data_IF_289809210916
#
_entry.id   IF_289809210916
#
_cell.length_a   1.000
_cell.length_b   1.000
_cell.length_c   1.000
_cell.angle_alpha   90.00
_cell.angle_beta   90.00
_cell.angle_gamma   90.00
#
_symmetry.space_group_name_H-M   'P 1'
#
loop_
_entity.id
_entity.type
_entity.pdbx_description
1 polymer ?
#
# COMPACT_ATOMS: atom_id res chain seq x y z
N UNK A 1 12.54 -12.14 16.93
CA UNK A 1 12.05 -10.78 15.58
C UNK A 1 11.47 -11.52 14.38
N UNK A 2 10.98 -10.16 13.30
CA UNK A 2 10.60 -11.03 12.21
C UNK A 2 9.30 -12.10 12.51
N UNK A 3 9.13 -12.68 13.32
CA UNK A 3 7.92 -13.56 13.00
C UNK A 3 6.12 -12.99 13.74
N UNK A 4 6.39 -12.04 13.46
CA UNK A 4 4.92 -10.87 14.32
C UNK A 4 4.61 -10.24 12.93
N UNK A 5 3.03 -10.48 12.44
CA UNK A 5 3.07 -8.97 11.45
C UNK A 5 2.91 -7.32 12.20
N UNK A 6 3.87 -6.61 11.65
CA UNK A 6 3.52 -5.19 12.25
C UNK A 6 2.07 -4.12 11.18
N UNK A 7 1.39 -5.10 10.58
CA UNK A 7 0.52 -4.72 10.03
C UNK A 7 -0.32 -5.62 9.11
N UNK A 8 -1.68 -5.37 9.65
CA UNK A 8 -2.72 -6.43 8.76
C UNK A 8 -3.64 -5.46 7.98
N UNK A 9 -3.35 -4.41 7.66
CA UNK A 9 -4.25 -4.11 6.33
C UNK A 9 -4.27 -4.91 5.47
N UNK A 10 -5.54 -5.16 4.64
CA UNK A 10 -5.86 -5.42 3.67
C UNK A 10 -4.91 -5.29 2.38
N UNK A 11 -4.42 -4.18 1.89
CA UNK A 11 -3.32 -3.48 1.03
C UNK A 11 -2.22 -4.16 1.35
N UNK A 12 -1.89 -4.48 2.61
CA UNK A 12 0.02 -4.71 3.17
C UNK A 12 0.20 -6.25 3.16
N UNK A 13 -1.16 -7.20 3.32
CA UNK A 13 -1.69 -8.52 3.49
C UNK A 13 -1.25 -9.16 1.57
N UNK A 14 -2.26 -8.62 1.42
CA UNK A 14 -2.24 -8.89 -0.44
C UNK A 14 -1.04 -8.64 -0.71
N UNK A 15 0.12 -7.41 -0.72
CA UNK A 15 1.30 -7.28 -1.32
C UNK A 15 2.03 -8.23 -0.79
N UNK A 16 1.76 -8.67 0.36
CA UNK A 16 3.14 -9.69 1.40
C UNK A 16 2.45 -11.57 0.56
N UNK A 17 1.24 -11.42 0.48
CA UNK A 17 0.40 -12.91 0.01
C UNK A 17 1.38 -12.81 -1.61
N UNK A 18 1.34 -11.65 -2.40
CA UNK A 18 1.89 -11.47 -3.91
C UNK A 18 3.36 -12.05 -4.11
N UNK A 19 4.31 -11.16 -2.73
CA UNK A 19 5.28 -11.81 -2.82
C UNK A 19 5.69 -13.27 -2.57
N UNK A 20 4.85 -14.06 -1.91
CA UNK A 20 4.90 -15.32 -1.89
C UNK A 20 4.75 -16.65 -3.12
N UNK A 21 3.58 -15.91 -4.12
CA UNK A 21 3.15 -16.17 -5.29
C UNK A 21 4.27 -16.25 -6.11
N UNK A 22 4.97 -14.80 -6.40
CA UNK A 22 6.29 -14.22 -6.97
C UNK A 22 7.27 -15.60 -6.35
N UNK A 23 7.97 -15.76 -5.04
CA UNK A 23 8.27 -17.09 -4.90
C UNK A 23 8.34 -17.78 -5.42
N UNK A 24 7.25 -19.07 -5.13
CA UNK A 24 6.59 -19.90 -5.96
C UNK A 24 6.74 -20.34 -7.15
N UNK A 25 6.25 -18.80 -7.80
CA UNK A 25 6.91 -18.53 -9.47
C UNK A 25 8.05 -19.16 -10.03
N UNK A 26 9.03 -18.30 -9.53
CA UNK A 26 10.67 -18.25 -9.11
C UNK A 26 11.10 -20.05 -8.84
N UNK A 27 10.31 -20.13 -8.14
CA UNK A 27 11.15 -21.91 -7.43
C UNK A 27 10.29 -22.54 -8.70
N UNK A 28 9.32 -22.80 -9.63
CA UNK A 28 8.74 -23.88 -10.34
C UNK A 28 10.09 -22.89 -11.80
N UNK A 29 10.15 -21.91 -12.49
CA UNK A 29 10.96 -21.72 -12.61
C UNK A 29 12.31 -22.18 -12.87
N UNK A 30 13.27 -21.95 -11.52
CA UNK A 30 14.24 -22.91 -10.88
C UNK A 30 14.37 -24.41 -11.07
N UNK A 31 13.25 -24.88 -10.53
CA UNK A 31 12.93 -26.30 -10.83
C UNK A 31 12.22 -27.31 -12.06
N UNK A 32 12.04 -26.61 -12.05
CA UNK A 32 10.75 -27.47 -13.35
C UNK A 32 10.42 -26.82 -14.82
N UNK A 33 11.60 -25.53 -14.91
CA UNK A 33 11.54 -24.98 -16.06
C UNK A 33 10.05 -23.90 -16.78
N UNK A 34 9.43 -23.70 -15.91
CA UNK A 34 8.06 -23.83 -15.69
C UNK A 34 7.48 -22.18 -14.75
N UNK A 35 6.62 -21.28 -15.43
CA UNK A 35 6.19 -20.00 -14.75
C UNK A 35 5.18 -19.70 -15.56
N UNK A 36 4.45 -18.95 -14.89
CA UNK A 36 3.02 -18.40 -15.49
C UNK A 36 3.50 -17.12 -15.74
N UNK A 37 4.26 -16.18 -14.51
CA UNK A 37 4.92 -15.21 -14.84
C UNK A 37 6.76 -14.76 -15.49
N UNK A 38 7.51 -15.58 -14.95
CA UNK A 38 8.73 -15.36 -15.37
C UNK A 38 9.28 -16.57 -16.04
N UNK A 39 10.19 -16.25 -17.26
CA UNK A 39 11.12 -16.75 -18.15
C UNK A 39 12.62 -16.43 -17.82
N UNK A 40 13.44 -17.02 -18.79
CA UNK A 40 14.70 -16.92 -19.14
C UNK A 40 15.08 -16.13 -20.15
N UNK A 41 15.61 -15.11 -19.70
CA UNK A 41 16.66 -14.38 -21.37
C UNK A 41 18.41 -14.81 -21.14
N UNK A 42 18.57 -15.52 -21.70
CA UNK A 42 20.29 -16.10 -21.30
C UNK A 42 19.80 -16.53 -20.00
N UNK A 43 20.68 -15.62 -18.84
CA UNK A 43 20.82 -15.97 -17.50
C UNK A 43 20.23 -15.18 -16.64
N UNK A 44 19.16 -14.42 -17.84
CA UNK A 44 18.79 -13.19 -16.47
C UNK A 44 17.34 -13.53 -16.58
N UNK A 45 16.17 -13.31 -15.45
CA UNK A 45 14.96 -13.80 -14.96
C UNK A 45 14.34 -12.64 -15.47
N UNK A 46 13.24 -12.63 -16.55
CA UNK A 46 12.36 -11.76 -16.92
C UNK A 46 11.03 -11.79 -16.43
N UNK A 47 10.40 -11.25 -16.88
CA UNK A 47 8.73 -11.22 -16.89
C UNK A 47 8.18 -12.21 -18.37
N UNK A 48 7.45 -13.04 -18.14
CA UNK A 48 6.86 -13.18 -19.38
C UNK A 48 6.15 -12.24 -20.57
N UNK A 49 6.34 -12.45 -21.74
CA UNK A 49 5.66 -10.89 -22.32
C UNK A 49 4.41 -10.82 -22.36
N UNK A 50 3.44 -9.76 -22.24
CA UNK A 50 2.03 -9.37 -21.85
C UNK A 50 1.30 -9.79 -20.38
N UNK A 51 2.35 -10.28 -19.62
CA UNK A 51 2.06 -10.37 -18.18
C UNK A 51 2.29 -8.57 -17.82
N UNK A 52 0.80 -8.53 -16.93
CA UNK A 52 1.07 -7.42 -15.77
C UNK A 52 -0.06 -7.47 -14.79
N UNK A 53 0.39 -6.57 -13.98
CA UNK A 53 -0.27 -6.41 -12.44
C UNK A 53 -1.00 -5.79 -12.26
N UNK A 54 -2.34 -5.94 -11.69
CA UNK A 54 -3.47 -4.92 -11.53
C UNK A 54 -3.91 -5.09 -9.58
N UNK A 55 -3.37 -4.09 -8.70
CA UNK A 55 -4.38 -4.22 -7.64
C UNK A 55 -5.43 -3.67 -7.44
N UNK A 56 -6.46 -4.54 -6.51
CA UNK A 56 -7.82 -4.15 -6.20
C UNK A 56 -7.52 -3.93 -4.64
N UNK A 57 -8.13 -2.78 -4.32
CA UNK A 57 -8.63 -2.86 -3.05
C UNK A 57 -10.32 -2.12 -2.60
N UNK A 58 -11.05 -2.68 -2.05
CA UNK A 58 -12.73 -2.26 -1.55
C UNK A 58 -12.79 -0.88 -1.47
N UNK A 59 -11.62 -0.25 -0.90
CA UNK A 59 -12.05 1.22 -0.12
C UNK A 59 -10.36 1.74 -0.34
N UNK A 60 -10.82 3.22 -0.58
CA UNK A 60 -9.82 3.69 -0.54
C UNK A 60 -8.81 3.69 0.11
N UNK A 61 -7.26 3.71 -0.06
CA UNK A 61 -6.29 3.38 1.06
C UNK A 61 -6.13 4.50 2.21
N UNK A 62 -5.88 3.80 3.79
CA UNK A 62 -5.97 5.05 4.63
C UNK A 62 -5.06 5.89 4.42
N UNK A 63 -5.21 7.39 4.45
CA UNK A 63 -3.89 8.34 4.94
C UNK A 63 -4.52 9.23 4.23
N UNK A 64 -3.17 9.48 3.10
CA UNK A 64 -3.78 10.55 2.14
C UNK A 64 -4.90 10.55 1.07
N UNK A 65 -5.03 9.37 0.41
CA UNK A 65 -5.97 8.81 -0.65
C UNK A 65 -7.35 9.29 0.47
N UNK A 66 -7.43 8.36 1.18
CA UNK A 66 -8.66 8.92 2.12
C UNK A 66 -9.41 10.62 2.17
N UNK A 67 -8.57 11.34 2.22
CA UNK A 67 -8.61 12.49 2.52
C UNK A 67 -9.26 13.10 1.28
N UNK A 68 -10.93 12.70 1.01
CA UNK A 68 -11.82 13.51 0.20
C UNK A 68 -12.65 14.18 -0.02
N UNK A 69 -12.31 15.13 -0.59
CA UNK A 69 -13.57 17.01 -0.39
C UNK A 69 -15.23 16.35 -0.42
N UNK A 70 -15.99 16.48 0.09
CA UNK A 70 -17.29 15.97 -0.07
C UNK A 70 -18.14 17.28 -0.14
N UNK A 71 -18.31 17.21 -1.12
CA UNK A 71 -19.34 18.20 -2.35
C UNK A 71 -20.38 18.28 -2.21
N UNK A 72 -21.07 18.96 -1.70
CA UNK A 72 -23.00 19.64 -1.70
C UNK A 72 -23.42 19.84 -3.50
N UNK A 73 -24.54 19.05 -3.73
CA UNK A 73 -25.10 19.43 -4.70
C UNK A 73 -25.45 20.79 -3.94
N UNK A 74 -25.91 21.89 -5.32
CA UNK A 74 -26.29 22.84 -4.60
C UNK A 74 -27.97 22.30 -4.50
N UNK A 75 -28.58 22.59 -3.21
CA UNK A 75 -29.69 22.60 -2.63
C UNK A 75 -31.00 23.35 -3.80
N UNK A 76 -31.80 22.47 -4.04
CA UNK A 76 -32.83 22.60 -5.54
C UNK A 76 -33.32 24.34 -4.54
N UNK A 77 -33.04 25.48 -5.65
CA UNK A 77 -33.16 26.63 -5.56
C UNK A 77 -34.37 26.78 -4.70
N UNK A 78 -34.04 27.69 -3.46
CA UNK A 78 -35.36 28.22 -2.30
C UNK A 78 -36.00 29.04 -3.30
N UNK A 79 -37.07 28.75 -3.59
CA UNK A 79 -37.99 29.82 -4.20
C UNK A 79 -38.44 30.56 -2.92
N UNK A 80 -39.31 31.85 -2.87
CA UNK A 80 -40.13 32.80 -2.04
C UNK A 80 -41.45 31.54 -2.45
N UNK A 81 -42.54 32.42 -1.32
CA UNK A 81 -43.82 31.46 -1.48
C UNK A 81 -44.31 32.27 -3.19
N UNK A 82 -44.14 33.48 -3.64
CA UNK A 82 -44.29 33.56 -4.97
C UNK A 82 -44.07 33.15 -5.86
N UNK A 83 -43.08 31.90 -5.67
CA UNK A 83 -41.82 31.21 -7.00
C UNK A 83 -41.13 31.60 -7.44
N UNK A 84 -40.39 33.02 -6.98
CA UNK A 84 -39.21 33.27 -7.58
C UNK A 84 -37.74 32.98 -7.24
N UNK A 85 -37.37 32.97 -7.66
CA UNK A 85 -35.64 32.90 -7.42
C UNK A 85 -34.93 33.68 -7.13
N UNK A 86 -34.76 33.75 -5.67
CA UNK A 86 -33.96 34.93 -5.33
C UNK A 86 -32.35 35.15 -5.69
N UNK A 87 -31.98 35.87 -5.72
CA UNK A 87 -30.70 36.33 -6.44
C UNK A 87 -29.71 36.19 -5.04
N UNK A 88 -28.54 35.15 -5.48
CA UNK A 88 -27.64 34.73 -3.87
C UNK A 88 -26.58 35.89 -4.13
N UNK A 89 -26.41 36.17 -2.93
CA UNK A 89 -25.27 37.19 -2.61
C UNK A 89 -23.76 36.52 -3.19
N UNK A 90 -23.35 37.22 -4.34
CA UNK A 90 -22.00 36.63 -4.90
C UNK A 90 -20.90 37.00 -3.66
N UNK A 91 -20.16 36.26 -2.88
CA UNK A 91 -18.84 36.07 -2.38
C UNK A 91 -17.89 35.54 -3.40
N UNK A 92 -17.07 36.23 -4.40
CA UNK A 92 -15.74 35.76 -4.84
C UNK A 92 -14.83 35.83 -3.69
N UNK A 93 -13.89 34.86 -2.87
CA UNK A 93 -12.66 34.87 -3.82
C UNK A 93 -12.38 33.51 -3.72
N UNK A 94 -11.84 32.39 -4.77
CA UNK A 94 -11.02 31.73 -5.21
C UNK A 94 -10.92 31.13 -6.44
N UNK A 95 -10.63 31.35 -7.61
CA UNK A 95 -10.84 30.38 -8.34
C UNK A 95 -10.08 28.88 -8.52
N UNK A 96 -10.91 28.12 -8.47
CA UNK A 96 -10.73 26.66 -8.79
C UNK A 96 -11.39 25.94 -9.58
N UNK A 97 -11.90 26.59 -11.14
CA UNK A 97 -12.31 25.64 -11.88
C UNK A 97 -11.22 24.43 -12.56
N UNK A 98 -11.85 22.94 -11.46
CA UNK A 98 -11.15 22.16 -12.14
C UNK A 98 -11.78 21.31 -13.36
N UNK A 99 -11.40 21.67 -14.35
CA UNK A 99 -11.77 21.33 -15.49
C UNK A 99 -11.90 19.46 -15.39
N UNK A 100 -12.61 18.92 -15.04
CA UNK A 100 -13.13 17.42 -15.41
C UNK A 100 -13.63 17.51 -16.54
N UNK A 101 -12.72 16.33 -17.28
CA UNK A 101 -13.28 15.24 -18.51
C UNK A 101 -14.74 14.94 -18.47
N UNK A 102 -15.69 15.11 -18.42
CA UNK A 102 -16.79 14.89 -17.77
C UNK A 102 -18.01 15.07 -16.49
N UNK A 103 -18.62 16.51 -16.61
CA UNK A 103 -19.51 17.20 -15.92
C UNK A 103 -18.95 17.99 -14.66
N UNK A 104 -19.06 19.41 -15.40
CA UNK A 104 -18.46 20.48 -14.63
C UNK A 104 -19.54 20.24 -13.30
N UNK A 105 -19.36 20.46 -12.03
CA UNK A 105 -20.10 19.98 -10.61
C UNK A 105 -19.72 21.71 -9.72
N UNK A 106 -20.39 22.77 -10.73
CA UNK A 106 -20.42 23.87 -9.70
C UNK A 106 -20.94 23.46 -8.35
N UNK A 107 -20.15 23.15 -7.53
CA UNK A 107 -20.58 22.89 -5.68
C UNK A 107 -19.23 23.35 -4.93
N UNK A 108 -19.96 23.90 -3.95
CA UNK A 108 -18.61 24.27 -2.83
C UNK A 108 -18.09 23.43 -2.02
N UNK A 109 -16.78 23.03 -1.72
CA UNK A 109 -16.31 21.72 -0.73
C UNK A 109 -16.66 22.30 0.87
N UNK A 110 -17.81 21.91 1.32
CA UNK A 110 -18.06 22.27 2.98
C UNK A 110 -17.15 20.95 4.10
N UNK A 111 -16.36 19.87 3.73
CA UNK A 111 -16.10 19.20 4.17
C UNK A 111 -15.37 18.44 3.64
N UNK A 112 -14.70 17.23 4.41
CA UNK A 112 -13.76 16.01 3.87
C UNK A 112 -14.19 14.83 4.39
N UNK A 113 -13.96 13.47 3.83
CA UNK A 113 -13.93 12.35 3.73
C UNK A 113 -12.74 12.42 5.09
N UNK A 114 -12.87 11.54 6.06
CA UNK A 114 -11.52 11.91 7.06
C UNK A 114 -10.74 10.61 7.01
N UNK A 115 -9.46 10.58 7.45
CA UNK A 115 -8.40 9.38 7.72
C UNK A 115 -9.12 9.41 9.04
N UNK A 116 -8.38 7.84 9.56
CA UNK A 116 -7.86 7.49 10.81
C UNK A 116 -6.20 7.52 10.90
N UNK A 117 -5.91 7.48 10.23
CA UNK A 117 -4.05 7.65 9.77
C UNK A 117 -3.94 9.34 10.79
N UNK A 118 -2.60 9.12 11.44
CA UNK A 118 -2.30 10.80 11.58
C UNK A 118 -1.00 11.10 11.22
N UNK A 119 -0.82 12.27 10.96
CA UNK A 119 0.78 12.90 10.84
C UNK A 119 1.48 12.09 11.43
N UNK A 120 2.88 11.94 10.83
CA UNK A 120 4.30 11.30 11.10
C UNK A 120 4.49 12.83 11.98
N UNK A 121 4.64 12.51 13.23
CA UNK A 121 5.48 13.35 14.05
C UNK A 121 6.65 14.32 13.68
N UNK A 122 7.35 13.50 13.30
CA UNK A 122 8.69 14.74 12.29
C UNK A 122 8.49 15.31 10.89
N UNK A 123 7.17 15.26 10.32
CA UNK A 123 6.22 16.30 9.48
C UNK A 123 6.71 17.83 10.32
N UNK A 124 6.66 18.93 9.04
CA UNK A 124 6.58 20.31 9.36
C UNK A 124 5.19 20.63 9.96
N UNK A 125 4.51 20.07 8.92
CA UNK A 125 3.08 20.24 9.37
C UNK A 125 2.42 19.38 9.80
N UNK A 126 1.22 19.57 10.77
CA UNK A 126 0.05 18.49 11.42
C UNK A 126 -0.88 18.57 11.24
N UNK A 127 -2.11 17.83 11.66
CA UNK A 127 -3.91 18.38 11.22
C UNK A 127 -3.77 19.08 12.00
N UNK A 128 -4.70 20.33 11.22
CA UNK A 128 -5.10 21.79 12.19
C UNK A 128 -6.50 20.95 13.30
N UNK A 129 -7.24 20.33 12.57
CA UNK A 129 -8.32 19.95 13.64
C UNK A 129 -9.41 20.88 13.44
N UNK A 130 -9.36 21.96 12.86
CA UNK A 130 -10.46 22.58 12.55
C UNK A 130 -11.90 22.28 11.88
N UNK A 131 -13.31 22.94 12.05
CA UNK A 131 -13.87 22.09 11.11
C UNK A 131 -13.66 22.16 9.81
N UNK A 132 -14.83 21.34 9.18
CA UNK A 132 -14.90 21.28 8.10
C UNK A 132 -13.46 20.52 6.88
N UNK A 133 -13.22 21.43 5.96
CA UNK A 133 -12.12 21.13 4.90
C UNK A 133 -10.99 21.27 6.01
N UNK A 134 -11.05 22.43 6.70
CA UNK A 134 -9.88 22.38 7.69
C UNK A 134 -9.26 21.26 8.59
N UNK A 135 -10.02 20.06 8.78
CA UNK A 135 -9.71 19.47 9.58
C UNK A 135 -8.54 18.04 9.76
N UNK A 136 -7.99 17.91 8.12
CA UNK A 136 -7.28 17.12 8.06
C UNK A 136 -5.94 18.33 6.77
N UNK A 137 -4.85 18.59 7.00
CA UNK A 137 -4.02 18.57 6.15
C UNK A 137 -3.65 17.73 4.72
N UNK A 138 -3.23 18.08 3.58
CA UNK A 138 -2.86 17.21 2.85
C UNK A 138 -1.43 17.14 2.53
N UNK A 139 -0.76 15.62 1.83
CA UNK A 139 0.43 15.82 1.55
C UNK A 139 1.21 14.98 2.76
N UNK A 140 1.21 15.80 4.23
CA UNK A 140 2.09 14.93 4.98
C UNK A 140 2.10 13.74 4.58
N UNK A 141 3.47 12.49 5.40
CA UNK A 141 3.66 11.24 5.83
C UNK A 141 2.03 11.22 6.90
N UNK A 142 1.87 9.75 6.82
CA UNK A 142 0.99 9.27 8.10
C UNK A 142 1.36 8.47 8.72
N UNK A 143 1.44 7.90 10.11
CA UNK A 143 1.14 6.30 10.73
C UNK A 143 -0.25 6.13 11.12
N UNK A 144 -0.02 4.75 11.72
CA UNK A 144 -1.18 4.21 12.19
C UNK A 144 -1.01 3.42 13.54
N UNK A 145 -1.54 2.89 14.28
CA UNK A 145 -2.93 2.62 14.07
C UNK A 145 -3.54 4.30 14.34
N UNK A 146 -4.56 4.72 14.24
CA UNK A 146 -5.37 6.14 14.56
C UNK A 146 -5.46 6.27 15.28
N UNK A 147 -6.25 5.30 16.89
CA UNK A 147 -6.46 5.10 17.72
C UNK A 147 -5.01 4.29 18.86
N UNK A 148 -5.43 4.46 19.72
CA UNK A 148 -3.74 3.81 20.70
C UNK A 148 -2.67 4.31 20.15
N UNK A 149 -1.68 3.46 20.82
CA UNK A 149 -0.20 3.73 21.15
C UNK A 149 0.12 3.94 19.47
N UNK A 150 0.53 5.11 19.15
CA UNK A 150 1.36 5.48 17.39
C UNK A 150 2.20 4.18 17.04
N UNK A 151 2.33 3.72 16.05
CA UNK A 151 4.01 2.72 15.23
C UNK A 151 4.11 3.33 14.62
N UNK A 152 5.20 2.66 14.26
CA UNK A 152 6.26 3.07 13.13
C UNK A 152 5.92 2.41 11.81
N UNK A 153 4.53 1.87 11.53
CA UNK A 153 3.59 1.44 10.41
C UNK A 153 3.44 2.61 9.79
N UNK A 154 3.68 3.24 8.53
CA UNK A 154 2.76 4.47 7.82
C UNK A 154 1.92 3.72 7.08
N UNK A 155 0.57 4.71 6.87
CA UNK A 155 -0.51 4.59 5.79
C UNK A 155 -0.40 3.90 4.41
N UNK A 156 -1.38 3.47 3.98
CA UNK A 156 -1.66 2.26 2.87
C UNK A 156 -1.47 3.04 2.04
N UNK A 157 -1.57 4.55 1.75
CA UNK A 157 -1.23 5.34 0.98
C UNK A 157 0.25 5.85 0.47
N UNK A 158 1.02 5.74 1.78
CA UNK A 158 2.24 6.27 1.66
C UNK A 158 2.90 4.97 1.26
N UNK A 159 2.27 3.70 1.90
CA UNK A 159 2.89 2.49 1.01
C UNK A 159 3.16 2.32 0.02
N UNK A 160 1.63 2.52 -0.18
CA UNK A 160 1.54 1.86 -2.29
C UNK A 160 2.29 3.13 -2.98
N UNK A 161 2.43 4.55 -2.78
CA UNK A 161 3.33 5.27 -3.29
C UNK A 161 4.75 5.39 -3.77
N UNK A 162 4.95 4.21 -2.31
CA UNK A 162 6.74 4.02 -1.89
C UNK A 162 6.95 2.87 -2.99
N UNK A 163 5.75 1.48 -2.76
CA UNK A 163 5.67 0.82 -4.13
C UNK A 163 5.79 1.17 -5.11
N UNK A 164 5.23 2.28 -5.87
CA UNK A 164 5.56 2.34 -6.86
C UNK A 164 6.08 3.13 -7.46
N UNK A 165 7.38 3.44 -6.63
CA UNK A 165 8.46 4.06 -6.65
C UNK A 165 9.60 2.97 -6.81
N UNK A 166 9.68 2.03 -5.93
CA UNK A 166 10.80 1.23 -5.30
C UNK A 166 10.39 -0.24 -6.30
N UNK A 167 9.49 -0.56 -6.64
CA UNK A 167 8.76 -2.18 -7.15
C UNK A 167 8.11 -2.43 -5.80
N UNK A 168 6.93 -3.30 -6.19
CA UNK A 168 6.10 -4.50 -5.75
C UNK A 168 7.40 -5.08 -4.38
N UNK A 169 7.68 -5.66 -5.42
CA UNK A 169 8.91 -6.80 -4.80
C UNK A 169 9.46 -6.89 -3.67
N UNK A 170 10.26 -5.56 -3.51
CA UNK A 170 11.00 -5.54 -2.62
C UNK A 170 12.51 -5.43 -2.85
N UNK A 171 13.34 -5.64 -1.60
CA UNK A 171 14.36 -5.48 -1.57
C UNK A 171 15.10 -6.56 -2.08
N UNK A 172 14.73 -8.04 -1.28
CA UNK A 172 14.88 -9.35 -1.32
C UNK A 172 14.64 -9.80 -3.05
N UNK A 173 13.58 -9.71 -3.15
CA UNK A 173 13.36 -10.03 -4.63
C UNK A 173 13.59 -9.44 -5.97
N UNK A 174 14.12 -8.39 -5.95
CA UNK A 174 14.98 -7.28 -6.56
C UNK A 174 16.39 -7.54 -6.86
N UNK A 175 16.75 -8.80 -6.25
CA UNK A 175 17.52 -9.53 -6.45
C UNK A 175 18.14 -10.62 -7.52
N UNK A 176 16.52 -11.14 -7.84
CA UNK A 176 16.47 -12.35 -8.66
C UNK A 176 15.31 -11.85 -10.33
N UNK A 177 14.45 -10.54 -9.71
CA UNK A 177 13.86 -10.09 -10.45
C UNK A 177 13.40 -8.81 -11.38
N UNK A 178 13.26 -8.52 -12.24
CA UNK A 178 13.24 -6.40 -12.44
C UNK A 178 12.50 -5.86 -11.88
N UNK A 179 12.01 -4.90 -11.83
CA UNK A 179 11.18 -4.24 -11.16
C UNK A 179 9.52 -3.89 -11.42
N UNK A 180 9.10 -4.56 -10.52
CA UNK A 180 7.84 -4.85 -10.60
C UNK A 180 6.79 -3.50 -10.28
N UNK A 181 5.49 -3.08 -10.88
CA UNK A 181 4.64 -2.11 -10.71
C UNK A 181 3.49 -2.62 -11.45
N UNK A 182 2.37 -1.38 -10.49
CA UNK A 182 0.72 -2.46 -10.44
C UNK A 182 1.28 -1.61 -12.14
N UNK A 183 0.29 -1.95 -13.46
CA UNK A 183 -0.14 -1.53 -13.98
C UNK A 183 -1.81 -0.22 -13.87
N UNK A 184 -2.60 -1.00 -13.21
CA UNK A 184 -3.82 -0.78 -12.94
C UNK A 184 -4.13 -0.57 -11.25
N UNK A 185 -4.23 0.29 -10.44
CA UNK A 185 -4.78 0.16 -9.24
C UNK A 185 -6.51 0.86 -9.47
N UNK A 186 -7.27 0.11 -8.86
CA UNK A 186 -8.92 -0.37 -8.76
C UNK A 186 -9.54 0.09 -7.49
N UNK A 187 -10.25 0.58 -7.24
CA UNK A 187 -10.74 0.99 -5.98
C UNK A 187 -12.15 0.67 -6.30
N UNK A 188 -12.54 -0.06 -4.66
CA UNK A 188 -14.12 -0.46 -5.15
C UNK A 188 -15.04 0.41 -4.77
N UNK A 189 -16.34 0.69 -5.75
CA UNK A 189 -17.24 1.00 -5.78
C UNK A 189 -18.22 1.77 -4.15
N UNK A 190 -18.66 2.40 -3.54
CA UNK A 190 -19.30 2.61 -2.45
C UNK A 190 -18.42 3.24 -1.42
N UNK A 191 -17.53 3.53 -2.11
CA UNK A 191 -16.80 4.30 -0.67
C UNK A 191 -16.22 5.74 -1.67
N UNK A 192 -15.34 7.08 -0.54
CA UNK A 192 -15.31 7.84 -1.28
C UNK A 192 -14.21 8.22 -2.12
N UNK A 193 -14.36 8.39 -2.96
CA UNK A 193 -13.04 8.49 -4.00
C UNK A 193 -13.19 9.81 -4.89
N UNK A 194 -11.94 10.57 -5.15
CA UNK A 194 -11.75 11.39 -5.88
C UNK A 194 -10.30 11.37 -6.51
N UNK A 195 -10.30 11.55 -7.71
CA UNK A 195 -8.86 11.07 -8.65
C UNK A 195 -7.56 11.55 -8.11
N UNK A 196 -7.97 13.54 -7.96
CA UNK A 196 -7.06 14.20 -7.44
C UNK A 196 -6.49 13.30 -6.20
N UNK A 197 -7.03 12.95 -5.04
CA UNK A 197 -6.86 12.48 -3.88
C UNK A 197 -6.29 11.40 -4.08
N UNK A 198 -6.33 10.20 -5.20
CA UNK A 198 -5.64 9.36 -5.44
C UNK A 198 -4.11 9.29 -5.93
N UNK A 199 -4.04 10.39 -6.99
CA UNK A 199 -3.33 10.49 -7.47
C UNK A 199 -2.07 11.10 -6.43
N UNK A 200 -2.20 11.71 -5.53
CA UNK A 200 -1.63 12.90 -4.64
C UNK A 200 -1.12 12.38 -3.73
N UNK A 201 -1.83 11.28 -3.16
CA UNK A 201 -1.95 10.18 -2.17
C UNK A 201 -0.64 9.13 -2.70
N UNK A 202 -1.14 8.66 -4.11
CA UNK A 202 0.00 8.03 -4.74
C UNK A 202 1.32 8.11 -5.39
N UNK A 203 1.65 9.52 -5.45
CA UNK A 203 3.08 9.65 -6.19
C UNK A 203 2.81 11.46 -5.87
N UNK A 204 1.86 11.86 -6.44
CA UNK A 204 1.89 13.13 -6.69
C UNK A 204 2.47 14.51 -6.07
N UNK A 205 2.44 14.10 -4.71
CA UNK A 205 2.58 15.35 -3.78
C UNK A 205 3.83 14.78 -2.95
N UNK A 206 4.92 13.93 -4.11
CA UNK A 206 6.17 14.26 -4.04
C UNK A 206 7.34 14.17 -4.96
N UNK A 207 6.30 13.89 -6.15
CA UNK A 207 6.80 14.43 -7.85
C UNK A 207 5.97 14.25 -8.55
N UNK A 208 5.40 15.20 -9.27
CA UNK A 208 4.45 15.42 -10.15
C UNK A 208 4.81 14.65 -11.52
N UNK A 209 6.49 14.13 -11.98
CA UNK A 209 6.91 13.80 -12.65
C UNK A 209 7.10 12.02 -12.65
N UNK A 210 5.94 11.53 -11.18
CA UNK A 210 6.37 10.19 -11.40
C UNK A 210 5.16 9.33 -11.41
N UNK A 211 5.23 8.98 -12.82
CA UNK A 211 5.07 7.58 -13.32
C UNK A 211 3.89 7.04 -12.10
N UNK A 212 2.40 7.14 -12.71
CA UNK A 212 1.37 6.53 -11.84
C UNK A 212 0.74 5.44 -12.21
N UNK A 213 0.54 4.17 -11.76
CA UNK A 213 -0.36 3.52 -12.63
C UNK A 213 -1.76 4.13 -13.11
N UNK A 214 -2.14 3.39 -14.43
CA UNK A 214 -3.70 3.47 -14.27
C UNK A 214 -4.62 3.18 -13.10
N UNK A 215 -5.27 4.80 -12.54
CA UNK A 215 -6.05 4.41 -11.05
C UNK A 215 -7.94 4.47 -11.87
N UNK A 216 -8.45 3.64 -11.17
CA UNK A 216 -10.00 3.61 -11.67
C UNK A 216 -11.10 3.27 -10.68
N UNK A 217 -12.04 3.91 -10.56
CA UNK A 217 -12.70 3.40 -9.21
C UNK A 217 -13.94 1.97 -10.37
N UNK A 218 -14.35 1.27 -9.47
CA UNK A 218 -15.36 0.32 -10.36
C UNK A 218 -16.16 0.32 -10.17
N UNK A 219 -17.27 0.36 -11.10
CA UNK A 219 -18.69 0.45 -11.10
C UNK A 219 -19.26 -0.77 -10.07
N UNK A 220 -19.04 -1.90 -9.60
CA UNK A 220 -19.08 -2.59 -9.19
C UNK A 220 -18.82 -2.01 -7.70
N UNK A 221 -20.35 -2.32 -7.24
CA UNK A 221 -19.97 -2.29 -5.33
C UNK A 221 -19.89 -3.89 -5.03
N UNK A 222 -18.45 -4.10 -3.84
CA UNK A 222 -18.59 -5.21 -3.23
C UNK A 222 -19.24 -5.73 -2.43
N UNK A 223 -19.80 -6.63 -2.14
CA UNK A 223 -21.49 -7.23 -1.62
C UNK A 223 -21.02 -6.96 -0.46
N UNK A 224 -19.68 -7.15 0.28
CA UNK A 224 -19.47 -6.99 1.99
C UNK A 224 -18.92 -5.53 2.34
N UNK A 225 -19.18 -4.55 1.25
CA UNK A 225 -18.30 -3.37 1.61
C UNK A 225 -18.97 -2.62 3.18
N UNK A 226 -18.41 -1.93 3.63
CA UNK A 226 -18.60 -1.48 5.36
C UNK A 226 -20.12 -0.66 4.74
N UNK A 227 -20.82 -1.28 5.82
CA UNK A 227 -22.12 -0.29 5.88
C UNK A 227 -22.71 0.41 6.76
N UNK A 228 -23.30 0.91 7.19
CA UNK A 228 -23.21 1.81 8.19
C UNK A 228 -24.12 1.45 9.72
N UNK A 229 -23.68 0.41 9.37
CA UNK A 229 -24.18 -0.51 10.74
C UNK A 229 -23.43 -0.60 12.01
N UNK A 230 -22.48 0.34 11.77
CA UNK A 230 -21.50 0.91 13.57
C UNK A 230 -20.97 -0.33 13.90
N UNK A 231 -20.80 -1.61 12.61
CA UNK A 231 -20.30 -3.01 12.96
C UNK A 231 -18.75 -2.82 13.03
N UNK A 232 -18.29 -3.20 14.28
CA UNK A 232 -16.53 -3.20 14.90
C UNK A 232 -15.82 -3.88 13.93
N UNK A 233 -14.98 -3.76 13.24
CA UNK A 233 -14.03 -3.98 12.49
C UNK A 233 -12.97 -5.58 12.78
N UNK A 234 -13.34 -6.37 12.05
CA UNK A 234 -12.74 -7.94 12.80
C UNK A 234 -11.45 -7.48 12.87
N UNK A 235 -10.75 -8.41 14.22
CA UNK A 235 -9.45 -7.98 14.84
C UNK A 235 -9.10 -9.05 13.73
N UNK A 236 -9.28 -9.92 12.89
CA UNK A 236 -8.78 -11.09 12.17
C UNK A 236 -8.45 -10.86 10.40
N UNK A 237 -7.60 -11.47 9.89
CA UNK A 237 -7.14 -10.90 8.35
C UNK A 237 -7.13 -12.48 8.16
N UNK A 238 -7.20 -12.87 6.63
CA UNK A 238 -7.81 -13.67 5.71
C UNK A 238 -6.82 -13.21 4.54
N UNK A 239 -5.27 -14.54 4.54
CA UNK A 239 -4.24 -13.93 3.78
C UNK A 239 -4.90 -15.13 3.03
N UNK A 240 -4.74 -14.96 1.34
CA UNK A 240 -5.30 -16.11 0.33
C UNK A 240 -4.11 -16.05 -0.77
N UNK A 241 -3.30 -16.52 -1.27
CA UNK A 241 -2.50 -16.79 -2.15
C UNK A 241 -2.22 -18.14 -3.16
N UNK A 242 -2.47 -17.83 -4.40
CA UNK A 242 -2.63 -18.83 -5.38
C UNK A 242 -0.73 -19.71 -5.83
N UNK A 243 -0.64 -20.44 -4.80
CA UNK A 243 0.66 -21.26 -4.51
C UNK A 243 0.32 -22.66 -4.44
N UNK A 244 1.25 -23.30 -4.73
CA UNK A 244 1.51 -24.94 -5.20
C UNK A 244 1.24 -25.66 -3.54
N UNK A 245 1.64 -25.16 -2.38
CA UNK A 245 1.94 -25.18 -1.06
C UNK A 245 0.27 -24.81 -0.05
N UNK A 246 0.81 -24.35 0.69
CA UNK A 246 -0.74 -23.44 1.66
C UNK A 246 -0.88 -22.38 1.37
N UNK A 247 -2.24 -22.27 0.68
CA UNK A 247 -2.54 -20.99 0.10
C UNK A 247 -3.14 -20.54 1.05
N UNK A 248 -3.97 -20.55 1.90
CA UNK A 248 -4.96 -19.41 3.11
C UNK A 248 -4.58 -19.88 4.50
N UNK A 249 -4.19 -18.71 4.99
CA UNK A 249 -4.29 -18.39 6.14
C UNK A 249 -4.71 -17.22 6.87
N UNK A 250 -5.13 -17.71 8.47
CA UNK A 250 -5.79 -16.71 9.21
C UNK A 250 -4.81 -15.95 10.29
N UNK A 251 -5.18 -14.78 10.29
CA UNK A 251 -3.97 -13.97 11.04
C UNK A 251 -4.97 -13.35 11.95
N UNK A 252 -4.32 -13.34 13.63
CA UNK A 252 -4.94 -12.55 14.48
C UNK A 252 -4.06 -12.06 15.37
N UNK A 253 -4.10 -10.77 15.42
CA UNK A 253 -3.48 -9.14 15.90
C UNK A 253 -1.63 -9.81 14.94
N UNK A 254 -1.58 -10.39 14.18
CA UNK A 254 -0.72 -10.43 13.30
C UNK A 254 0.29 -11.58 13.61
N UNK A 255 -0.24 -12.68 14.40
CA UNK A 255 -0.02 -13.99 14.48
C UNK A 255 -0.61 -14.66 13.91
N UNK A 256 -1.12 -16.23 13.51
CA UNK A 256 -1.30 -17.06 12.79
C UNK A 256 -2.70 -17.74 13.89
N UNK A 257 -3.64 -17.72 13.71
CA UNK A 257 -5.16 -18.72 14.33
C UNK A 257 -4.17 -19.55 15.02
N UNK A 258 -4.84 -19.97 16.08
CA UNK A 258 -4.34 -20.56 17.00
C UNK A 258 -3.07 -20.93 17.02
N UNK A 259 -2.33 -20.15 16.78
CA UNK A 259 -0.38 -20.10 17.79
C UNK A 259 -0.84 -19.50 19.42
N UNK A 260 -0.44 -20.45 20.02
CA UNK A 260 0.37 -20.41 21.39
C UNK A 260 1.22 -20.16 21.64
N UNK A 261 1.53 -19.12 22.87
CA UNK A 261 3.01 -18.57 22.91
C UNK A 261 3.73 -19.80 23.44
N UNK A 262 3.41 -21.02 23.71
CA UNK A 262 4.32 -22.21 23.81
C UNK A 262 4.94 -22.80 22.89
N UNK A 263 4.15 -22.92 21.52
CA UNK A 263 4.62 -23.42 20.29
C UNK A 263 5.28 -22.30 19.27
N UNK A 264 6.68 -22.62 19.61
CA UNK A 264 7.78 -22.03 18.80
C UNK A 264 7.22 -22.58 17.02
N UNK A 265 7.65 -21.78 16.65
CA UNK A 265 7.83 -22.24 14.88
C UNK A 265 6.47 -22.06 14.07
N UNK A 266 5.37 -21.78 14.54
CA UNK A 266 4.09 -21.66 13.68
C UNK A 266 3.72 -19.99 13.20
N UNK A 267 4.65 -19.53 12.73
CA UNK A 267 4.30 -18.16 11.98
C UNK A 267 3.53 -17.80 10.87
N UNK A 268 3.09 -17.14 10.46
CA UNK A 268 2.26 -16.50 9.01
C UNK A 268 3.10 -16.70 8.09
N UNK A 269 3.07 -17.63 6.99
CA UNK A 269 4.07 -17.58 5.99
C UNK A 269 4.47 -15.93 5.11
N UNK A 270 3.40 -14.92 5.08
CA UNK A 270 3.96 -14.09 5.07
C UNK A 270 4.65 -13.32 5.90
N UNK A 271 5.50 -13.48 6.93
CA UNK A 271 6.25 -12.72 7.95
C UNK A 271 7.27 -12.31 7.52
N UNK A 272 7.92 -11.62 7.66
CA UNK A 272 9.07 -11.24 7.23
C UNK A 272 10.70 -12.27 7.21
N UNK A 273 10.33 -13.35 8.55
CA UNK A 273 10.88 -14.17 8.74
C UNK A 273 10.78 -15.80 8.00
N UNK A 274 9.34 -15.85 7.22
CA UNK A 274 9.13 -17.44 6.23
C UNK A 274 9.46 -16.41 4.90
N UNK A 275 9.39 -15.29 4.68
CA UNK A 275 9.45 -14.68 3.31
C UNK A 275 11.19 -14.33 3.14
N UNK A 276 11.90 -14.13 4.36
CA UNK A 276 13.23 -14.89 4.21
C UNK A 276 13.96 -15.98 4.31
N UNK A 277 12.78 -16.87 4.53
CA UNK A 277 13.63 -18.17 4.47
C UNK A 277 12.91 -18.62 2.86
N UNK A 278 12.03 -18.52 2.54
CA UNK A 278 11.64 -18.67 0.58
C UNK A 278 13.04 -17.67 0.04
N UNK A 279 13.54 -16.70 0.75
CA UNK A 279 14.53 -16.18 0.10
C UNK A 279 15.68 -16.97 -0.32
N UNK A 280 15.82 -17.65 0.87
CA UNK A 280 17.38 -18.53 0.87
C UNK A 280 17.05 -19.82 0.07
N UNK A 281 16.06 -20.01 -0.07
CA UNK A 281 15.43 -20.99 -0.95
C UNK A 281 15.77 -21.07 -2.28
N UNK A 282 15.47 -19.83 -2.64
CA UNK A 282 15.82 -19.59 -3.97
C UNK A 282 17.37 -18.90 -4.55
N UNK A 283 18.04 -18.67 -3.09
CA UNK A 283 19.81 -18.51 -3.62
C UNK A 283 20.23 -19.99 -3.74
N UNK A 284 19.78 -20.84 -2.94
CA UNK A 284 19.99 -22.21 -2.85
C UNK A 284 20.53 -22.77 -4.26
N UNK A 285 18.64 -22.64 -5.06
CA UNK A 285 18.72 -22.90 -6.46
C UNK A 285 19.36 -22.77 -7.50
N UNK A 286 19.45 -21.13 -7.16
CA UNK A 286 20.20 -19.62 -8.47
C UNK A 286 21.43 -20.11 -8.47
N UNK A 287 21.81 -20.49 -9.65
CA UNK A 287 23.16 -20.81 -9.71
C UNK A 287 24.37 -19.52 -9.61
N UNK A 288 23.60 -18.20 -10.10
CA UNK A 288 24.15 -17.04 -10.08
C UNK A 288 24.75 -16.64 -8.26
N UNK A 289 24.11 -17.08 -7.29
CA UNK A 289 23.67 -16.40 -5.96
C UNK A 289 24.50 -17.38 -4.84
N UNK A 290 24.96 -18.95 -5.48
CA UNK A 290 24.92 -20.08 -5.07
C UNK A 290 26.37 -19.69 -3.81
N UNK A 291 27.12 -18.60 -4.69
CA UNK A 291 28.74 -18.32 -4.17
C UNK A 291 28.37 -17.28 -3.01
N UNK A 292 27.27 -16.82 -2.78
CA UNK A 292 27.17 -15.36 -1.71
C UNK A 292 27.59 -16.30 0.17
N UNK A 293 28.12 -15.50 1.04
CA UNK A 293 28.63 -16.12 2.14
C UNK A 293 27.62 -16.87 2.79
N UNK A 294 27.72 -17.65 3.19
CA UNK A 294 27.13 -19.01 3.51
C UNK A 294 26.74 -18.62 4.65
N UNK A 295 27.38 -18.05 5.89
CA UNK A 295 27.47 -18.48 6.76
C UNK A 295 26.28 -17.69 8.03
N UNK A 296 25.23 -18.76 8.23
CA UNK A 296 24.23 -18.37 8.59
C UNK A 296 24.09 -17.97 9.68
N UNK A 297 25.65 -17.91 10.60
CA UNK A 297 25.13 -16.98 12.11
C UNK A 297 25.88 -15.31 12.10
N UNK A 298 26.02 -15.31 10.92
CA UNK A 298 26.67 -13.74 10.70
C UNK A 298 25.61 -13.04 9.81
N UNK A 299 24.81 -13.26 9.08
CA UNK A 299 23.89 -13.02 7.93
C UNK A 299 22.58 -12.96 8.68
N UNK A 300 21.86 -11.39 8.58
CA UNK A 300 20.85 -11.06 9.49
C UNK A 300 19.81 -10.73 7.97
N UNK A 301 18.89 -10.71 8.17
CA UNK A 301 17.85 -9.78 7.52
C UNK A 301 18.15 -8.54 7.00
N UNK A 302 18.52 -7.66 7.55
CA UNK A 302 19.41 -6.44 7.58
C UNK A 302 20.32 -6.80 6.44
N UNK A 303 21.11 -7.27 6.41
CA UNK A 303 22.51 -7.97 5.25
C UNK A 303 21.42 -8.28 3.73
N UNK A 304 21.13 -9.05 4.19
CA UNK A 304 20.50 -9.45 2.88
C UNK A 304 19.54 -8.67 1.94
N UNK A 305 19.24 -7.78 2.64
CA UNK A 305 18.51 -6.73 1.66
C UNK A 305 19.53 -5.80 1.67
N UNK A 306 20.91 -5.46 2.69
CA UNK A 306 22.00 -4.50 1.63
C UNK A 306 22.14 -5.27 0.22
N UNK A 307 22.12 -6.20 -0.18
CA UNK A 307 22.82 -7.28 -1.10
C UNK A 307 22.26 -6.44 -2.61
N UNK A 308 20.41 -5.95 -2.61
CA UNK A 308 20.19 -5.14 -3.21
C UNK A 308 20.86 -3.87 -3.53
N UNK A 309 21.81 -3.36 -4.30
CA UNK A 309 22.48 -2.21 -4.78
C UNK A 309 21.84 -1.23 -4.60
N UNK A 310 20.96 -1.89 -6.17
CA UNK A 310 20.24 -1.35 -6.91
C UNK A 310 19.09 -0.27 -6.12
N UNK A 311 18.38 -1.30 -6.08
CA UNK A 311 16.87 -1.17 -4.69
C UNK A 311 17.37 0.07 -3.47
N UNK A 312 18.52 -0.36 -2.60
CA UNK A 312 19.20 0.72 -1.84
C UNK A 312 19.24 2.31 -2.50
N UNK A 313 19.73 2.03 -3.42
CA UNK A 313 20.26 2.91 -3.54
C UNK A 313 18.69 3.93 -4.21
N UNK A 314 17.78 3.40 -5.24
CA UNK A 314 16.69 4.03 -5.44
C UNK A 314 16.31 4.40 -4.11
N UNK A 315 16.23 3.50 -2.55
CA UNK A 315 15.58 4.13 -1.47
C UNK A 315 16.03 5.24 -1.09
N UNK A 316 17.94 5.54 -1.27
CA UNK A 316 18.14 6.73 -0.76
C UNK A 316 17.77 7.65 -1.13
N UNK A 317 17.63 7.35 -3.17
CA UNK A 317 17.17 8.99 -3.28
C UNK A 317 15.76 8.97 -3.08
N UNK A 318 14.62 8.17 -2.91
CA UNK A 318 13.85 8.48 -2.49
C UNK A 318 13.35 9.03 -1.58
N UNK A 319 14.29 9.02 -0.43
CA UNK A 319 14.36 9.58 0.96
C UNK A 319 15.14 10.99 1.06
N UNK A 320 15.92 11.26 -0.16
CA UNK A 320 15.74 12.57 -0.07
C UNK A 320 14.44 13.86 -0.89
N UNK A 321 14.01 12.98 -1.26
CA UNK A 321 11.96 13.35 -1.74
C UNK A 321 11.53 13.59 -0.20
N UNK A 322 11.30 12.04 0.14
CA UNK A 322 10.95 11.92 1.60
C UNK A 322 10.63 11.97 2.88
N UNK A 323 11.62 13.48 3.10
CA UNK A 323 12.48 13.34 4.36
C UNK A 323 12.27 13.07 5.81
N UNK A 324 10.01 12.79 6.00
CA UNK A 324 10.18 12.35 7.04
C UNK A 324 9.49 10.55 7.23
N UNK A 325 10.32 10.43 6.24
CA UNK A 325 9.65 8.90 6.47
C UNK A 325 10.83 8.09 7.18
N UNK A 326 9.88 7.47 8.38
CA UNK A 326 10.50 6.84 9.58
C UNK A 326 11.28 5.93 9.76
N UNK A 327 12.48 5.87 9.80
CA UNK A 327 14.31 4.98 10.29
C UNK A 327 12.75 3.80 11.11
N UNK A 328 13.02 2.33 10.56
CA UNK A 328 12.90 1.54 11.04
C UNK A 328 14.45 0.86 12.19
N UNK A 329 13.87 0.39 13.56
CA UNK A 329 14.99 0.61 14.42
C UNK A 329 16.12 -0.80 14.28
N UNK A 330 17.06 -0.80 14.17
CA UNK A 330 18.47 -2.08 13.72
C UNK A 330 17.68 -3.24 14.35
N UNK A 331 17.77 -3.34 15.50
CA UNK A 331 17.01 -4.67 16.37
C UNK A 331 16.17 -5.68 15.70
N UNK A 332 15.04 -4.83 14.98
CA UNK A 332 13.65 -5.34 14.00
C UNK A 332 14.19 -5.87 12.98
N UNK A 333 15.30 -5.54 11.94
CA UNK A 333 16.20 -6.28 11.09
C UNK A 333 17.12 -7.08 11.48
N UNK A 334 17.89 -7.30 12.64
CA UNK A 334 18.85 -8.01 13.05
C UNK A 334 18.46 -9.48 13.38
N UNK A 335 17.47 -9.77 12.72
CA UNK A 335 17.33 -11.35 12.67
C UNK A 335 17.70 -12.73 11.82
N UNK A 336 18.57 -13.75 11.95
CA UNK A 336 18.85 -14.25 11.44
C UNK A 336 17.62 -15.83 11.55
N UNK A 337 17.65 -16.50 10.54
CA UNK A 337 16.31 -17.99 10.40
C UNK A 337 16.99 -18.94 11.29
#
# INVERSE_FOLDING_TARGET
>A
MGSRLSDSHAEVLTRRAFLRYLYDQLDQLLCLNKSEVFQFNENVIEFINGVSFHFYASHTPCGDCSIVPKFKKQADETRDDDGHCLPKILKLDDETVFEDKGIAVNGFVEDIHRTGAKCVATEKNQDLHLPGVNYHITGPLRTKPGRGDPTLSLSCSDKISKWNFLGIQGALLSLFIPTLKFEIIVIGSGCPFSMDSMERGLGKRFSDEYPLPIICQSSLIFMHNKDDDRVNPCPSSIIWSSVRKVDTEIAVEGRKQGATKNKKGNYLLVTRRNLLKNFFNIIEKHPKYKLLPRHPKKINYFHCKQWSKDYQKSWSNLKTIIKSWPSKPMHFQEFSI
#
